data_IF_335047814159
#
_entry.id   IF_335047814159
#
_cell.length_a   1.000
_cell.length_b   1.000
_cell.length_c   1.000
_cell.angle_alpha   90.00
_cell.angle_beta   90.00
_cell.angle_gamma   90.00
#
_symmetry.space_group_name_H-M   'P 1'
#
loop_
_entity.id
_entity.type
_entity.pdbx_description
1 polymer ?
#
# COMPACT_ATOMS: atom_id res chain seq x y z
N UNK A 1 -18.12 -22.81 11.42
CA UNK A 1 -18.37 -21.24 10.07
C UNK A 1 -16.53 -21.12 10.41
N UNK A 2 -16.50 -21.92 9.24
CA UNK A 2 -14.48 -21.11 8.53
C UNK A 2 -14.67 -19.60 8.27
N UNK A 3 -13.47 -19.09 9.58
CA UNK A 3 -13.18 -17.78 9.02
C UNK A 3 -12.61 -17.53 8.16
N UNK A 4 -12.99 -16.24 7.54
CA UNK A 4 -11.95 -16.07 6.17
C UNK A 4 -10.93 -15.24 6.81
N UNK A 5 -10.16 -15.53 6.13
CA UNK A 5 -8.58 -14.62 5.92
C UNK A 5 -8.60 -13.69 5.28
N UNK A 6 -7.84 -12.50 5.80
CA UNK A 6 -7.68 -11.34 4.70
C UNK A 6 -6.35 -11.92 4.21
N UNK A 7 -5.62 -11.66 2.95
CA UNK A 7 -4.51 -11.50 2.60
C UNK A 7 -3.92 -10.46 1.68
N UNK A 8 -2.66 -9.75 1.49
CA UNK A 8 -2.43 -9.00 0.86
C UNK A 8 -1.65 -9.93 -0.21
N UNK A 9 -2.57 -9.45 -2.02
CA UNK A 9 -2.09 -10.22 -3.00
C UNK A 9 -1.31 -8.94 -3.87
N UNK A 10 -0.26 -9.31 -4.65
CA UNK A 10 0.40 -8.84 -5.76
C UNK A 10 -0.17 -9.28 -7.17
N UNK A 11 -0.81 -8.52 -8.01
CA UNK A 11 -1.56 -8.91 -8.99
C UNK A 11 -0.49 -8.98 -10.46
N UNK A 12 -0.57 -10.41 -11.04
CA UNK A 12 0.39 -10.20 -12.28
C UNK A 12 -1.05 -9.47 -12.90
N UNK A 13 0.11 -8.97 -14.10
CA UNK A 13 -0.76 -8.66 -15.39
C UNK A 13 -0.19 -8.94 -16.79
N UNK A 14 -0.60 -9.30 -18.11
CA UNK A 14 0.14 -9.68 -19.32
C UNK A 14 0.17 -8.17 -19.81
N UNK A 15 1.12 -8.54 -20.47
CA UNK A 15 1.82 -6.97 -21.20
C UNK A 15 1.88 -5.86 -20.44
N UNK A 16 3.12 -4.38 -20.97
CA UNK A 16 3.31 -3.53 -20.45
C UNK A 16 2.25 -2.87 -19.83
N UNK A 17 2.13 -2.47 -18.11
CA UNK A 17 1.57 -1.79 -17.80
C UNK A 17 1.55 -0.02 -18.57
N UNK A 18 0.37 0.53 -18.47
CA UNK A 18 0.27 1.71 -19.47
C UNK A 18 0.95 2.83 -18.69
N UNK A 19 1.17 3.32 -17.23
CA UNK A 19 0.85 4.28 -16.30
C UNK A 19 -0.22 4.61 -16.04
N UNK A 20 -0.27 5.23 -14.90
CA UNK A 20 -1.35 6.37 -14.74
C UNK A 20 -1.17 7.52 -14.32
N UNK A 21 -1.32 8.53 -14.61
CA UNK A 21 -0.19 9.74 -14.35
C UNK A 21 -0.99 10.53 -13.22
N UNK A 22 -2.81 10.21 -13.06
CA UNK A 22 -3.62 10.78 -12.23
C UNK A 22 -2.82 10.34 -10.56
N UNK A 23 -2.40 9.08 -10.43
CA UNK A 23 -1.93 8.15 -9.55
C UNK A 23 -0.25 8.38 -9.47
N UNK A 24 0.37 9.38 -10.53
CA UNK A 24 1.70 9.27 -10.40
C UNK A 24 2.29 7.85 -10.57
N UNK A 25 1.73 7.16 -11.32
CA UNK A 25 2.56 5.92 -11.78
C UNK A 25 2.58 5.75 -13.19
N UNK A 26 4.12 5.20 -12.96
CA UNK A 26 5.24 5.59 -14.23
C UNK A 26 5.06 3.93 -14.75
N UNK A 27 5.16 3.52 -16.42
CA UNK A 27 5.48 2.32 -17.20
C UNK A 27 6.81 1.60 -16.56
N UNK A 28 7.92 2.58 -15.95
CA UNK A 28 9.39 1.97 -15.45
C UNK A 28 8.87 1.29 -14.12
N UNK A 29 7.49 1.62 -13.30
CA UNK A 29 7.33 0.88 -11.98
C UNK A 29 6.66 -0.02 -11.93
N UNK A 30 7.32 -1.08 -12.85
CA UNK A 30 6.98 -2.39 -12.77
C UNK A 30 8.05 -3.16 -13.01
N UNK A 31 8.14 -5.04 -12.97
CA UNK A 31 9.17 -5.25 -12.83
C UNK A 31 8.59 -6.82 -13.98
N UNK A 32 9.52 -6.98 -14.81
CA UNK A 32 9.24 -8.38 -15.56
C UNK A 32 9.42 -9.33 -14.80
N UNK A 33 8.52 -10.64 -15.33
CA UNK A 33 8.71 -11.86 -14.99
C UNK A 33 8.65 -13.12 -16.16
N UNK A 34 9.46 -13.98 -16.33
CA UNK A 34 9.66 -14.50 -17.22
C UNK A 34 8.82 -15.34 -17.21
N UNK A 35 8.37 -16.12 -18.41
CA UNK A 35 9.10 -16.07 -19.88
C UNK A 35 8.51 -14.41 -20.39
N UNK A 36 9.73 -13.65 -21.04
CA UNK A 36 9.47 -12.48 -22.39
C UNK A 36 10.02 -13.01 -23.72
N UNK A 37 9.34 -12.01 -24.17
CA UNK A 37 9.30 -11.98 -25.42
C UNK A 37 10.20 -11.41 -26.34
N UNK A 38 10.74 -10.02 -25.61
CA UNK A 38 11.53 -8.97 -25.57
C UNK A 38 12.77 -9.52 -24.54
N UNK A 39 14.17 -9.04 -25.05
CA UNK A 39 15.07 -8.70 -24.18
C UNK A 39 14.80 -8.21 -23.18
N UNK A 40 15.32 -8.99 -21.82
CA UNK A 40 14.76 -7.99 -20.31
C UNK A 40 15.52 -6.59 -20.59
N UNK A 41 16.55 -6.18 -20.69
CA UNK A 41 17.46 -4.82 -21.22
C UNK A 41 16.42 -3.82 -21.40
N UNK A 42 15.68 -4.33 -22.78
CA UNK A 42 14.73 -3.17 -23.37
C UNK A 42 13.37 -3.16 -23.06
N UNK A 43 12.97 -3.61 -21.48
CA UNK A 43 12.21 -3.06 -20.92
C UNK A 43 12.85 -1.43 -19.87
N UNK A 44 11.56 -0.89 -20.08
CA UNK A 44 11.59 0.58 -19.93
C UNK A 44 12.20 0.71 -18.72
N UNK A 45 11.70 -0.09 -17.46
CA UNK A 45 12.25 0.04 -15.59
C UNK A 45 14.31 -0.54 -15.80
N UNK A 46 14.53 -1.28 -17.27
CA UNK A 46 15.79 -1.73 -17.06
C UNK A 46 16.04 -3.12 -15.71
N UNK A 47 14.96 -3.19 -14.88
CA UNK A 47 15.09 -4.53 -14.03
C UNK A 47 15.01 -5.88 -14.42
N UNK A 48 16.08 -6.27 -13.93
CA UNK A 48 16.21 -7.85 -13.91
C UNK A 48 15.14 -8.51 -13.62
N UNK A 49 14.51 -9.36 -14.43
CA UNK A 49 13.29 -9.93 -14.92
C UNK A 49 13.17 -10.62 -13.57
N UNK A 50 11.95 -11.10 -12.75
CA UNK A 50 11.70 -12.22 -11.82
C UNK A 50 11.85 -13.44 -12.39
N UNK A 51 12.70 -14.53 -12.16
CA UNK A 51 12.22 -15.80 -12.44
C UNK A 51 11.56 -17.13 -11.72
N UNK A 52 10.26 -16.98 -12.00
CA UNK A 52 9.45 -18.14 -11.05
C UNK A 52 10.42 -19.27 -10.79
N UNK A 53 10.48 -20.18 -10.30
CA UNK A 53 10.62 -22.10 -10.05
C UNK A 53 10.48 -22.68 -11.19
N UNK A 54 9.10 -22.49 -11.80
CA UNK A 54 8.45 -22.91 -13.16
C UNK A 54 8.31 -21.66 -14.15
N UNK A 55 8.73 -21.76 -15.73
CA UNK A 55 7.91 -20.99 -16.48
C UNK A 55 6.36 -20.97 -15.90
N UNK A 56 6.24 -19.32 -16.17
CA UNK A 56 4.65 -19.22 -16.48
C UNK A 56 4.39 -19.79 -17.77
N UNK A 57 2.49 -19.93 -17.65
CA UNK A 57 1.94 -20.46 -18.57
C UNK A 57 1.85 -18.72 -19.59
N UNK A 58 2.00 -17.92 -19.46
CA UNK A 58 1.90 -16.41 -20.03
C UNK A 58 3.27 -15.94 -20.48
N UNK A 59 3.33 -15.53 -21.39
CA UNK A 59 4.57 -14.75 -21.63
C UNK A 59 4.51 -13.16 -21.32
N UNK A 60 5.73 -12.32 -20.98
CA UNK A 60 5.45 -10.60 -21.21
C UNK A 60 4.36 -10.58 -19.70
N UNK A 61 4.77 -10.75 -18.85
CA UNK A 61 4.13 -11.08 -17.84
C UNK A 61 4.73 -9.50 -16.79
N UNK A 62 4.03 -8.93 -15.82
CA UNK A 62 4.87 -7.98 -15.31
C UNK A 62 3.91 -7.73 -14.06
N UNK A 63 4.88 -7.42 -12.88
CA UNK A 63 4.52 -6.68 -11.61
C UNK A 63 4.45 -5.82 -11.57
N UNK A 64 3.20 -5.31 -11.46
CA UNK A 64 3.04 -3.74 -10.92
C UNK A 64 3.01 -3.13 -9.57
N UNK A 65 3.96 -1.95 -9.23
CA UNK A 65 3.49 -1.51 -7.62
C UNK A 65 2.05 -0.96 -7.39
N UNK A 66 1.55 -0.86 -8.30
CA UNK A 66 -0.18 -0.02 -8.52
C UNK A 66 -0.92 -1.30 -8.45
N UNK A 67 -1.01 -2.64 -8.38
CA UNK A 67 -1.87 -3.96 -8.84
C UNK A 67 -1.83 -4.55 -7.36
N UNK A 68 -1.86 -3.97 -6.39
CA UNK A 68 -2.18 -4.39 -5.39
C UNK A 68 -3.56 -4.35 -4.22
N UNK A 69 -3.63 -5.70 -3.71
CA UNK A 69 -5.20 -5.14 -3.09
C UNK A 69 -5.17 -6.64 -1.96
N UNK A 70 -6.41 -6.16 -0.86
CA UNK A 70 -6.67 -7.04 -0.10
C UNK A 70 -7.43 -8.23 -0.38
N UNK A 71 -7.42 -9.26 -0.68
CA UNK A 71 -8.61 -10.18 -0.88
C UNK A 71 -9.22 -11.41 0.45
N UNK A 72 -10.41 -11.65 0.71
CA UNK A 72 -10.51 -12.27 1.40
C UNK A 72 -10.70 -13.86 0.96
N UNK A 73 -9.95 -15.05 2.00
CA UNK A 73 -10.55 -16.35 1.65
C UNK A 73 -10.43 -17.24 2.64
N UNK A 74 -11.32 -18.29 2.05
CA UNK A 74 -11.40 -19.09 3.40
C UNK A 74 -10.35 -19.79 3.81
N UNK A 75 -10.23 -19.98 5.42
CA UNK A 75 -9.05 -20.69 5.86
C UNK A 75 -8.54 -22.16 5.02
N UNK A 76 -8.55 -22.38 4.21
CA UNK A 76 -8.26 -23.93 3.39
C UNK A 76 -6.86 -24.06 3.75
N UNK A 77 -6.52 -25.65 4.18
CA UNK A 77 -5.43 -26.46 4.50
C UNK A 77 -5.26 -27.14 3.35
N UNK A 78 -4.38 -26.70 2.30
CA UNK A 78 -4.19 -27.18 0.96
C UNK A 78 -2.72 -28.39 1.76
N UNK A 79 -2.61 -29.34 0.98
CA UNK A 79 -1.65 -29.75 1.01
C UNK A 79 -0.94 -29.84 -0.38
N UNK A 80 -1.37 -29.14 -0.95
CA UNK A 80 -0.70 -29.11 -2.28
C UNK A 80 0.63 -27.97 -2.48
N UNK A 81 1.80 -28.64 -2.95
CA UNK A 81 2.94 -27.54 -2.33
C UNK A 81 2.85 -27.15 -3.80
N UNK A 82 3.10 -25.67 -3.67
CA UNK A 82 2.85 -24.58 -4.67
C UNK A 82 3.91 -24.94 -6.04
N UNK A 83 3.53 -25.24 -7.20
CA UNK A 83 4.78 -25.43 -8.73
C UNK A 83 5.30 -24.18 -8.87
N UNK A 84 4.52 -22.99 -8.73
CA UNK A 84 5.05 -21.86 -8.98
C UNK A 84 5.65 -20.80 -7.87
N UNK A 85 6.70 -21.23 -7.31
CA UNK A 85 7.64 -20.21 -6.50
C UNK A 85 8.25 -19.56 -6.70
N UNK A 86 9.10 -18.32 -6.05
CA UNK A 86 9.88 -17.74 -6.52
C UNK A 86 11.00 -17.51 -5.06
N UNK A 87 12.60 -17.69 -5.65
CA UNK A 87 13.44 -17.60 -4.42
C UNK A 87 13.27 -16.55 -3.61
N UNK A 88 13.89 -16.77 -2.35
CA UNK A 88 13.98 -15.85 -1.36
C UNK A 88 14.73 -14.40 -1.60
N UNK A 89 15.85 -14.40 -1.90
CA UNK A 89 16.92 -13.64 -2.93
C UNK A 89 15.75 -12.44 -3.72
N UNK A 90 14.75 -12.99 -4.62
CA UNK A 90 13.76 -12.50 -5.37
C UNK A 90 13.01 -11.90 -4.91
N UNK A 91 12.42 -12.95 -3.93
CA UNK A 91 11.47 -11.84 -2.63
C UNK A 91 11.79 -10.62 -2.06
N UNK A 92 13.29 -10.73 -1.79
CA UNK A 92 13.77 -9.38 -0.95
C UNK A 92 14.41 -8.35 -2.27
N UNK A 93 14.64 -8.99 -3.45
CA UNK A 93 14.88 -7.94 -4.37
C UNK A 93 13.32 -7.22 -5.05
N UNK A 94 12.64 -7.74 -5.41
CA UNK A 94 11.27 -7.20 -5.53
C UNK A 94 11.03 -6.49 -4.46
N UNK A 95 10.96 -6.65 -3.01
CA UNK A 95 10.66 -6.01 -2.33
C UNK A 95 10.89 -4.79 -2.16
N UNK A 96 12.21 -4.49 -2.20
CA UNK A 96 13.48 -3.40 -2.29
C UNK A 96 12.98 -2.64 -3.36
N UNK A 97 12.48 -3.38 -4.55
CA UNK A 97 12.23 -2.47 -6.15
C UNK A 97 10.74 -1.61 -5.49
N UNK A 98 10.12 -2.43 -4.66
CA UNK A 98 8.59 -2.02 -4.78
C UNK A 98 8.48 -0.61 -3.75
N UNK A 99 9.35 -0.93 -2.23
CA UNK A 99 9.66 -0.05 -1.45
C UNK A 99 10.53 1.56 -2.11
N UNK A 100 11.46 1.24 -3.36
CA UNK A 100 11.87 2.02 -4.47
C UNK A 100 10.89 2.81 -5.18
N UNK A 101 10.09 2.76 -5.81
CA UNK A 101 8.76 2.94 -6.44
C UNK A 101 7.74 3.50 -5.70
N UNK A 102 7.51 3.14 -4.86
CA UNK A 102 6.36 4.45 -3.60
C UNK A 102 7.19 5.55 -3.43
N UNK A 103 8.81 5.22 -2.94
CA UNK A 103 9.14 6.76 -2.50
C UNK A 103 9.27 7.50 -3.91
N UNK A 104 9.40 6.97 -5.00
CA UNK A 104 9.47 7.33 -6.29
C UNK A 104 8.07 7.98 -6.75
N UNK A 105 6.64 7.14 -6.47
CA UNK A 105 5.12 7.80 -6.54
C UNK A 105 5.10 9.07 -5.69
N UNK A 106 6.08 9.20 -4.63
CA UNK A 106 5.35 9.98 -3.51
C UNK A 106 5.95 10.99 -4.12
N UNK A 107 7.52 11.13 -4.08
CA UNK A 107 8.27 12.32 -4.92
C UNK A 107 7.27 13.07 -5.88
N UNK A 108 6.83 12.34 -7.10
CA UNK A 108 6.34 12.80 -8.20
C UNK A 108 5.08 13.53 -7.48
N UNK A 109 4.43 12.70 -6.62
CA UNK A 109 3.37 13.52 -6.15
C UNK A 109 3.66 15.06 -5.66
N UNK A 110 4.52 14.68 -4.77
CA UNK A 110 4.94 15.93 -4.01
C UNK A 110 5.25 17.24 -4.77
N UNK A 111 5.99 16.55 -6.31
CA UNK A 111 6.38 17.88 -7.05
C UNK A 111 5.66 18.15 -7.99
N UNK A 112 4.37 17.72 -8.19
CA UNK A 112 2.96 17.93 -8.72
C UNK A 112 2.60 19.10 -7.99
N UNK A 113 2.17 18.72 -6.72
CA UNK A 113 1.58 19.22 -5.73
C UNK A 113 2.25 21.13 -5.76
N UNK A 114 3.63 20.93 -5.54
CA UNK A 114 4.67 22.31 -5.27
C UNK A 114 4.44 22.82 -6.69
N UNK A 115 4.41 22.12 -8.15
CA UNK A 115 4.05 23.11 -9.13
C UNK A 115 2.77 23.50 -9.26
N UNK A 116 1.94 23.19 -8.85
CA UNK A 116 0.17 23.87 -8.27
C UNK A 116 -0.34 24.61 -7.01
N UNK A 117 0.74 25.01 -6.72
CA UNK A 117 0.91 26.02 -5.53
C UNK A 117 0.78 27.41 -6.27
N UNK A 118 -0.23 28.06 -6.00
CA UNK A 118 -0.12 29.59 -6.52
C UNK A 118 1.14 30.42 -6.46
N UNK A 119 1.96 30.65 -7.00
CA UNK A 119 2.70 31.67 -7.04
C UNK A 119 2.33 33.11 -5.94
N UNK A 120 2.24 32.97 -5.00
CA UNK A 120 1.63 34.13 -4.08
C UNK A 120 2.58 36.09 -4.84
N UNK A 121 1.93 36.24 -5.14
CA UNK A 121 2.42 37.35 -6.36
C UNK A 121 3.19 38.05 -5.52
N UNK A 122 4.59 38.52 -5.57
CA UNK A 122 5.28 39.62 -4.65
C UNK A 122 4.41 40.30 -4.78
N UNK A 123 4.00 40.86 -3.28
CA UNK A 123 2.82 42.49 -3.38
C UNK A 123 3.80 43.78 -4.42
N UNK A 124 3.34 44.61 -5.04
CA UNK A 124 3.84 45.77 -5.43
C UNK A 124 4.92 46.25 -5.16
N UNK A 125 6.04 46.21 -5.91
CA UNK A 125 7.44 46.65 -5.02
C UNK A 125 6.89 48.35 -4.42
N UNK A 126 7.25 48.50 -3.28
CA UNK A 126 6.70 49.44 -2.55
C UNK A 126 7.80 50.73 -3.09
N UNK A 127 7.41 51.42 -3.70
CA UNK A 127 8.57 52.78 -4.21
C UNK A 127 9.43 53.03 -3.33
N UNK A 128 10.99 52.52 -3.69
CA UNK A 128 11.65 52.48 -2.75
C UNK A 128 13.05 53.26 -4.12
N UNK A 129 13.19 54.91 -4.37
CA UNK A 129 13.96 55.00 -4.62
C UNK A 129 15.18 54.87 -5.75
N UNK A 130 14.86 55.23 -6.94
CA UNK A 130 16.09 55.24 -8.01
C UNK A 130 17.29 55.67 -7.39
N UNK A 131 18.26 55.17 -7.01
CA UNK A 131 20.04 55.91 -7.49
C UNK A 131 20.64 54.40 -8.62
N UNK A 132 20.54 55.24 -9.57
CA UNK A 132 21.72 54.65 -11.07
C UNK A 132 22.87 55.83 -11.04
N UNK A 133 23.81 56.44 -11.95
CA UNK A 133 24.75 55.14 -12.38
C UNK A 133 25.67 54.72 -12.49
N UNK A 134 26.24 53.55 -13.06
CA UNK A 134 27.57 54.19 -13.84
C UNK A 134 27.96 52.50 -14.42
N UNK A 135 28.54 52.64 -15.96
CA UNK A 135 28.86 51.83 -16.91
C UNK A 135 30.22 51.55 -16.57
N UNK A 136 30.92 50.06 -16.60
CA UNK A 136 32.33 49.92 -17.25
C UNK A 136 32.17 48.83 -17.78
N UNK A 137 31.89 49.37 -19.43
CA UNK A 137 32.44 47.87 -20.78
C UNK A 137 34.09 47.46 -20.59
N UNK A 138 34.08 46.25 -20.76
CA UNK A 138 35.47 45.59 -21.25
C UNK A 138 35.17 44.24 -22.34
N UNK A 139 35.62 44.49 -23.21
CA UNK A 139 35.93 43.62 -24.29
C UNK A 139 36.77 42.71 -23.94
N UNK A 140 36.75 41.27 -23.58
CA UNK A 140 37.73 40.16 -24.68
C UNK A 140 37.11 39.25 -25.73
N UNK A 141 37.54 39.26 -27.03
CA UNK A 141 37.76 38.30 -27.92
C UNK A 141 38.61 37.02 -26.98
N UNK A 142 38.01 35.95 -27.51
CA UNK A 142 38.70 34.52 -27.27
C UNK A 142 38.76 33.30 -27.87
N UNK A 143 39.77 33.49 -29.15
CA UNK A 143 39.58 32.14 -29.96
C UNK A 143 39.66 31.17 -29.61
N UNK A 144 39.38 30.11 -29.71
CA UNK A 144 39.04 28.08 -29.56
C UNK A 144 40.46 27.61 -29.76
N UNK A 145 40.89 26.25 -29.04
CA UNK A 145 40.60 25.15 -30.36
C UNK A 145 39.92 23.83 -30.00
N UNK A 146 39.29 23.07 -30.84
CA UNK A 146 39.28 21.88 -31.11
C UNK A 146 40.05 21.21 -30.57
N UNK A 147 39.95 20.15 -30.07
CA UNK A 147 40.99 18.90 -29.95
C UNK A 147 40.01 17.82 -29.50
N UNK A 148 39.69 16.62 -30.43
CA UNK A 148 39.87 15.45 -30.28
C UNK A 148 41.25 14.41 -30.31
N UNK A 149 41.28 13.71 -29.68
CA UNK A 149 41.95 12.13 -30.37
C UNK A 149 41.16 10.86 -29.79
N UNK A 150 41.29 10.16 -30.75
CA UNK A 150 41.27 8.52 -30.45
C UNK A 150 42.02 7.83 -29.66
N UNK A 151 42.18 6.80 -28.88
CA UNK A 151 42.90 5.72 -28.43
C UNK A 151 42.42 4.40 -28.01
N UNK A 152 41.81 3.30 -28.18
CA UNK A 152 42.65 2.35 -28.76
C UNK A 152 43.01 1.54 -27.18
N UNK A 153 42.65 0.49 -27.36
CA UNK A 153 43.11 -0.38 -26.09
C UNK A 153 42.21 -1.79 -25.78
N UNK A 154 42.34 -2.88 -26.97
CA UNK A 154 43.76 -3.99 -26.86
C UNK A 154 43.99 -4.44 -25.71
N UNK A 155 43.80 -6.19 -25.82
CA UNK A 155 44.43 -7.12 -25.60
C UNK A 155 44.59 -7.48 -23.86
N UNK A 156 44.11 -8.35 -23.47
CA UNK A 156 44.14 -8.97 -22.05
C UNK A 156 44.13 -9.87 -21.44
N UNK A 157 44.06 -11.54 -22.68
CA UNK A 157 43.84 -12.70 -22.43
C UNK A 157 45.02 -13.29 -21.88
N UNK A 158 44.51 -13.66 -20.00
CA UNK A 158 45.21 -14.98 -19.79
C UNK A 158 44.82 -15.75 -18.81
N UNK A 159 44.22 -16.02 -18.22
CA UNK A 159 44.81 -17.54 -17.42
C UNK A 159 44.55 -17.98 -16.42
N UNK A 160 44.30 -19.55 -15.66
CA UNK A 160 43.29 -19.69 -14.40
C UNK A 160 44.65 -20.02 -13.69
N UNK A 161 44.16 -19.58 -12.16
CA UNK A 161 44.92 -20.68 -11.04
C UNK A 161 43.87 -21.34 -9.99
N UNK A 162 43.31 -22.54 -10.08
CA UNK A 162 44.15 -23.51 -9.25
C UNK A 162 43.98 -23.21 -7.94
N UNK A 163 43.39 -24.09 -6.94
CA UNK A 163 43.61 -24.65 -5.72
C UNK A 163 44.34 -24.36 -5.02
N UNK A 164 43.73 -23.92 -4.09
CA UNK A 164 44.06 -24.08 -2.47
C UNK A 164 43.42 -24.40 -1.27
N UNK A 165 43.10 -25.94 -1.06
CA UNK A 165 43.05 -26.72 0.27
C UNK A 165 43.82 -25.81 1.36
N UNK A 166 43.34 -25.61 2.80
CA UNK A 166 43.92 -25.90 3.63
C UNK A 166 43.03 -25.93 5.21
N UNK A 167 42.50 -26.83 5.44
CA UNK A 167 42.02 -26.67 6.82
C UNK A 167 43.04 -26.55 7.57
N UNK A 168 42.66 -25.95 9.19
CA UNK A 168 43.26 -25.92 10.55
C UNK A 168 42.30 -25.89 11.68
N UNK A 169 41.21 -26.99 11.72
CA UNK A 169 40.93 -26.97 13.08
C UNK A 169 42.35 -26.99 14.51
N UNK A 170 42.11 -25.67 15.19
CA UNK A 170 42.07 -26.58 16.65
C UNK A 170 41.13 -26.21 17.48
N UNK A 171 40.85 -26.86 18.26
CA UNK A 171 39.68 -26.69 19.69
C UNK A 171 40.53 -26.93 20.93
N UNK A 172 39.94 -25.72 21.43
CA UNK A 172 40.54 -25.63 22.73
C UNK A 172 40.45 -24.29 23.73
N UNK A 173 39.60 -24.64 25.05
CA UNK A 173 39.46 -23.87 26.24
C UNK A 173 39.06 -22.97 26.74
N UNK A 174 38.20 -23.26 27.26
CA UNK A 174 37.97 -22.31 28.74
C UNK A 174 38.33 -21.22 29.00
N UNK A 175 37.18 -20.70 29.21
CA UNK A 175 36.92 -19.11 30.16
C UNK A 175 35.93 -18.88 30.88
N UNK A 176 36.24 -18.73 32.59
CA UNK A 176 35.12 -18.77 33.15
C UNK A 176 34.28 -17.36 33.02
N UNK A 177 33.52 -17.06 33.82
CA UNK A 177 32.88 -15.83 34.58
C UNK A 177 33.01 -14.37 33.91
N UNK A 178 32.18 -13.85 33.22
CA UNK A 178 31.33 -12.34 34.12
C UNK A 178 29.95 -12.74 34.24
N UNK A 179 29.70 -12.67 35.14
CA UNK A 179 28.38 -12.26 35.37
C UNK A 179 27.99 -10.91 35.69
N UNK A 180 27.58 -10.24 34.39
CA UNK A 180 27.07 -9.09 34.21
C UNK A 180 25.35 -9.06 33.97
N UNK A 181 25.05 -8.22 34.77
CA UNK A 181 23.78 -8.11 34.98
C UNK A 181 22.94 -7.73 33.83
N UNK A 182 21.98 -8.27 32.86
CA UNK A 182 20.91 -7.89 32.27
C UNK A 182 20.53 -6.65 33.10
N UNK A 183 20.63 -5.43 31.89
CA UNK A 183 19.12 -4.67 31.56
C UNK A 183 18.16 -5.25 31.07
N UNK A 184 16.53 -5.48 31.37
CA UNK A 184 16.00 -5.68 30.73
C UNK A 184 15.38 -4.36 29.81
N UNK A 185 16.31 -4.86 28.80
CA UNK A 185 15.61 -3.77 27.32
C UNK A 185 13.95 -4.84 27.39
N UNK A 186 13.15 -3.57 27.58
CA UNK A 186 12.30 -4.02 27.11
C UNK A 186 11.88 -3.59 25.92
N UNK A 187 11.91 -4.73 25.18
CA UNK A 187 11.63 -5.38 23.30
C UNK A 187 10.15 -4.36 23.55
N UNK A 188 9.87 -3.23 23.84
CA UNK A 188 9.17 -3.10 23.18
C UNK A 188 8.80 -2.53 21.26
N UNK A 189 7.98 -3.24 21.01
CA UNK A 189 7.58 -2.85 20.16
C UNK A 189 7.78 -2.22 18.39
N UNK A 190 8.79 -3.30 17.75
CA UNK A 190 8.74 -2.94 16.47
C UNK A 190 7.35 -3.44 15.67
N UNK A 191 6.83 -4.04 16.11
CA UNK A 191 5.74 -4.10 15.30
C UNK A 191 5.02 -3.50 14.24
N UNK A 192 4.42 -2.00 15.25
CA UNK A 192 3.85 -1.08 14.28
C UNK A 192 4.53 -0.39 13.81
N UNK A 193 5.41 -0.44 13.49
CA UNK A 193 5.78 0.56 12.28
C UNK A 193 5.39 -0.31 10.80
N UNK A 194 5.25 -1.70 11.01
CA UNK A 194 4.60 -2.50 9.37
C UNK A 194 3.41 -1.95 9.16
N UNK A 195 2.16 -1.59 10.44
CA UNK A 195 0.81 -1.25 9.93
C UNK A 195 0.66 0.16 9.78
N UNK A 196 1.45 1.38 10.81
CA UNK A 196 1.01 2.33 9.96
C UNK A 196 2.02 2.41 8.71
N UNK A 197 2.76 1.84 8.07
CA UNK A 197 3.43 1.76 6.84
C UNK A 197 2.89 1.41 6.04
N UNK A 198 1.79 0.04 5.80
CA UNK A 198 1.03 -0.72 5.07
C UNK A 198 -0.59 0.53 4.86
N UNK A 199 -1.19 0.87 6.32
CA UNK A 199 -1.84 1.87 6.55
C UNK A 199 -1.42 3.43 5.35
N UNK A 200 -0.55 3.72 5.39
CA UNK A 200 0.52 4.93 4.36
C UNK A 200 0.14 4.75 3.36
N UNK A 201 1.02 3.49 2.78
CA UNK A 201 1.57 3.14 1.43
C UNK A 201 -0.29 2.49 0.77
N UNK A 202 -0.64 1.77 1.33
CA UNK A 202 -1.96 1.58 0.65
C UNK A 202 -3.51 2.22 0.93
N UNK A 203 -3.34 3.50 1.89
CA UNK A 203 -4.31 4.29 1.49
C UNK A 203 -5.37 4.44 2.56
N UNK A 204 -5.42 4.20 3.65
CA UNK A 204 -6.56 3.77 4.65
C UNK A 204 -7.48 2.37 4.85
N UNK A 205 -7.32 1.84 5.66
CA UNK A 205 -8.08 0.70 5.54
C UNK A 205 -9.55 0.35 4.67
N UNK A 206 -9.19 -0.19 3.89
CA UNK A 206 -10.05 -0.64 3.28
C UNK A 206 -11.21 -1.31 3.81
N UNK A 207 -12.41 -1.00 3.64
CA UNK A 207 -13.39 -1.59 4.70
C UNK A 207 -13.81 -2.95 3.99
N UNK A 208 -12.69 -3.83 5.66
CA UNK A 208 -12.78 -4.95 5.04
C UNK A 208 -14.03 -5.88 5.14
N UNK A 209 -15.26 -5.30 5.17
CA UNK A 209 -16.43 -5.33 4.47
C UNK A 209 -16.66 -5.89 3.74
N UNK A 210 -15.71 -5.21 2.29
CA UNK A 210 -16.09 -5.76 0.81
C UNK A 210 -15.18 -5.61 0.19
N UNK A 211 -14.26 -6.56 0.96
CA UNK A 211 -12.83 -6.88 0.51
C UNK A 211 -13.50 -8.51 -0.25
N UNK A 212 -13.05 -8.41 -1.46
CA UNK A 212 -12.98 -9.70 -2.06
C UNK A 212 -12.83 -10.71 -1.93
N UNK A 213 -14.18 -11.82 -1.48
CA UNK A 213 -13.45 -13.36 -1.51
C UNK A 213 -13.15 -13.69 -2.65
N UNK A 214 -12.17 -14.77 -2.83
CA UNK A 214 -11.44 -15.19 -3.88
C UNK A 214 -11.34 -16.77 -3.38
N UNK A 215 -10.86 -17.37 -4.15
CA UNK A 215 -10.57 -18.97 -3.82
C UNK A 215 -9.16 -19.24 -4.26
N UNK A 216 -7.79 -19.45 -3.46
CA UNK A 216 -6.36 -19.17 -4.38
C UNK A 216 -6.56 -21.04 -4.77
N UNK A 217 -5.90 -21.06 -6.34
CA UNK A 217 -5.52 -22.50 -6.66
C UNK A 217 -3.85 -22.39 -7.07
N UNK A 218 -3.13 -23.17 -6.99
CA UNK A 218 -1.59 -23.12 -7.13
C UNK A 218 -1.60 -23.95 -9.04
N UNK A 219 -3.28 -24.16 -9.57
CA UNK A 219 -2.68 -25.04 -10.65
C UNK A 219 -2.73 -23.44 -11.98
N UNK A 220 -1.92 -23.06 -12.22
CA UNK A 220 -1.61 -21.71 -13.13
C UNK A 220 -2.20 -22.66 -14.58
N UNK A 221 -2.01 -23.31 -15.02
CA UNK A 221 -2.56 -23.97 -15.82
C UNK A 221 -3.74 -24.12 -16.60
N UNK A 222 -4.86 -23.91 -15.03
CA UNK A 222 -6.04 -24.08 -15.67
C UNK A 222 -6.73 -22.50 -15.88
N UNK A 223 -5.93 -21.52 -15.77
CA UNK A 223 -5.99 -20.13 -15.88
C UNK A 223 -5.38 -19.78 -17.48
N UNK A 224 -6.46 -19.74 -18.51
CA UNK A 224 -6.29 -19.74 -19.88
C UNK A 224 -5.74 -18.44 -20.31
N UNK A 225 -5.62 -17.34 -19.48
CA UNK A 225 -5.74 -15.80 -19.60
C UNK A 225 -5.85 -14.96 -18.83
N UNK A 226 -4.47 -13.72 -18.63
CA UNK A 226 -4.26 -13.19 -17.17
C UNK A 226 -5.33 -11.20 -17.80
N UNK A 227 -6.50 -11.50 -16.95
CA UNK A 227 -7.08 -10.05 -17.03
C UNK A 227 -6.14 -9.03 -16.73
N UNK A 228 -6.15 -8.01 -17.40
CA UNK A 228 -5.56 -6.40 -16.68
C UNK A 228 -6.71 -5.96 -15.52
N UNK A 229 -5.29 -5.73 -14.40
CA UNK A 229 -6.23 -5.54 -13.43
C UNK A 229 -6.76 -4.10 -13.45
N UNK A 230 -6.24 -3.34 -14.06
CA UNK A 230 -6.90 -2.02 -14.52
C UNK A 230 -8.13 -1.85 -14.39
N UNK A 231 -8.77 -3.09 -15.06
CA UNK A 231 -10.53 -2.61 -15.15
C UNK A 231 -10.95 -3.47 -14.15
N UNK A 232 -10.29 -4.00 -13.23
CA UNK A 232 -10.51 -4.27 -11.58
C UNK A 232 -10.54 -3.13 -10.83
N UNK A 233 -9.87 -1.98 -10.62
CA UNK A 233 -9.20 -1.04 -9.91
C UNK A 233 -10.36 0.07 -10.23
N UNK A 234 -10.95 0.27 -12.04
CA UNK A 234 -11.58 0.77 -11.84
C UNK A 234 -12.87 0.85 -11.52
N UNK A 235 -13.73 -0.62 -10.72
CA UNK A 235 -14.77 -1.08 -10.60
C UNK A 235 -14.39 -0.73 -9.15
N UNK A 236 -13.41 -1.25 -8.06
CA UNK A 236 -12.99 -0.81 -7.49
C UNK A 236 -13.47 0.84 -7.02
N UNK A 237 -12.88 1.80 -7.22
CA UNK A 237 -13.06 3.33 -7.54
C UNK A 237 -14.36 3.56 -7.62
N UNK A 238 -14.82 2.74 -8.61
CA UNK A 238 -16.97 3.17 -8.90
C UNK A 238 -17.42 2.49 -7.76
N UNK A 239 -17.14 1.49 -7.08
CA UNK A 239 -17.73 1.16 -5.88
C UNK A 239 -17.61 1.90 -4.30
N UNK A 240 -16.49 2.32 -4.44
CA UNK A 240 -15.90 3.25 -3.43
C UNK A 240 -16.82 4.81 -3.29
N UNK A 241 -16.87 5.35 -4.78
CA UNK A 241 -17.90 5.93 -5.00
C UNK A 241 -19.20 6.30 -4.66
N UNK A 242 -19.89 5.15 -4.78
CA UNK A 242 -21.08 5.06 -4.43
C UNK A 242 -21.26 4.99 -2.95
N UNK A 243 -20.53 4.21 -2.21
CA UNK A 243 -20.33 4.19 -0.77
C UNK A 243 -20.32 5.71 -0.36
N UNK A 244 -19.08 6.11 -0.58
CA UNK A 244 -18.90 7.65 -0.06
C UNK A 244 -20.51 8.51 -0.71
N UNK A 245 -21.42 8.10 -2.04
CA UNK A 245 -22.41 9.02 -2.18
C UNK A 245 -23.78 8.21 -1.34
N UNK A 246 -23.72 6.57 -0.69
CA UNK A 246 -24.30 6.81 -0.05
C UNK A 246 -24.48 6.73 1.46
N UNK A 247 -22.96 7.27 1.86
CA UNK A 247 -22.70 7.54 3.67
C UNK A 247 -23.76 8.72 4.58
N UNK A 248 -23.68 9.76 3.48
CA UNK A 248 -25.01 10.57 4.12
C UNK A 248 -26.42 10.42 4.41
N UNK A 249 -27.13 9.17 3.29
CA UNK A 249 -28.45 8.99 3.47
C UNK A 249 -28.03 7.42 4.52
N UNK A 250 -26.81 6.90 4.26
CA UNK A 250 -27.02 5.63 5.77
C UNK A 250 -26.79 6.46 7.06
N UNK A 251 -26.29 7.29 7.43
CA UNK A 251 -25.97 8.34 8.52
C UNK A 251 -27.86 8.62 9.02
N UNK A 252 -28.39 9.39 8.09
CA UNK A 252 -29.71 10.11 8.34
C UNK A 252 -30.54 8.72 8.40
N UNK A 253 -30.61 7.65 7.77
CA UNK A 253 -31.41 6.69 8.07
C UNK A 253 -31.07 5.81 9.40
N UNK A 254 -30.16 5.64 9.93
CA UNK A 254 -29.44 5.23 11.49
C UNK A 254 -30.16 6.69 12.20
N UNK A 255 -30.56 7.11 11.81
CA UNK A 255 -30.45 9.00 13.30
C UNK A 255 -31.44 8.76 13.27
N UNK A 256 -32.35 8.44 11.63
CA UNK A 256 -34.26 8.17 12.36
C UNK A 256 -34.75 6.81 12.82
N UNK A 257 -33.81 5.31 12.52
CA UNK A 257 -34.47 4.71 13.67
C UNK A 257 -33.95 4.76 14.69
N UNK A 258 -32.83 5.58 15.13
CA UNK A 258 -32.81 5.44 16.51
C UNK A 258 -33.77 6.65 17.26
N UNK A 259 -33.87 7.62 16.46
CA UNK A 259 -34.81 8.48 17.09
C UNK A 259 -36.41 7.89 17.63
N UNK A 260 -36.58 7.28 16.30
CA UNK A 260 -37.86 6.42 16.97
C UNK A 260 -37.84 5.03 17.82
N UNK A 261 -36.67 4.83 17.62
CA UNK A 261 -36.29 3.35 18.85
C UNK A 261 -36.30 4.46 20.22
N UNK A 262 -35.79 5.39 20.53
CA UNK A 262 -36.05 6.45 22.00
C UNK A 262 -36.97 7.09 21.52
N UNK A 263 -38.19 6.90 21.23
CA UNK A 263 -39.37 7.84 21.02
C UNK A 263 -40.32 5.83 21.51
N UNK A 264 -40.30 5.41 21.18
CA UNK A 264 -40.86 4.20 21.13
C UNK A 264 -40.41 3.42 22.90
N UNK A 265 -38.81 3.84 23.18
CA UNK A 265 -38.42 3.88 24.68
C UNK A 265 -39.39 4.69 26.17
N UNK A 266 -39.36 5.86 25.44
CA UNK A 266 -39.59 6.59 26.06
C UNK A 266 -41.64 6.70 26.66
N UNK A 267 -42.08 6.48 25.71
CA UNK A 267 -44.02 6.09 25.55
C UNK A 267 -43.87 4.77 26.32
N UNK A 268 -43.01 3.71 26.22
CA UNK A 268 -43.39 2.63 26.84
C UNK A 268 -42.67 2.66 28.68
N UNK A 269 -42.37 3.51 28.91
CA UNK A 269 -41.37 4.05 30.05
C UNK A 269 -43.09 5.18 30.86
N UNK A 270 -43.65 5.73 30.19
CA UNK A 270 -44.60 6.73 30.60
C UNK A 270 -45.46 5.83 30.81
N UNK A 271 -45.74 4.79 30.19
CA UNK A 271 -46.79 3.96 30.30
C UNK A 271 -46.76 2.86 31.98
N UNK A 272 -45.82 2.59 31.87
CA UNK A 272 -45.16 2.05 33.07
C UNK A 272 -45.56 2.97 34.29
N UNK A 273 -44.77 3.77 34.03
CA UNK A 273 -44.98 5.16 35.54
C UNK A 273 -46.22 5.67 35.52
N UNK A 274 -47.18 5.45 34.67
CA UNK A 274 -48.94 5.63 34.63
C UNK A 274 -49.12 4.11 35.40
N UNK A 275 -48.91 3.12 35.13
CA UNK A 275 -49.68 1.58 35.48
C UNK A 275 -49.30 1.69 37.12
N UNK A 276 -48.05 2.36 37.25
CA UNK A 276 -47.76 2.10 39.23
C UNK A 276 -47.94 3.03 39.58
N UNK A 277 -48.50 4.72 39.04
CA UNK A 277 -48.79 5.35 39.93
C UNK A 277 -50.59 5.32 39.91
N UNK A 278 -51.08 4.88 38.67
CA UNK A 278 -52.70 4.83 38.83
C UNK A 278 -53.13 3.34 39.00
N UNK A 279 -52.27 2.42 39.06
CA UNK A 279 -52.53 1.25 39.26
C UNK A 279 -52.50 0.59 40.77
N UNK A 280 -51.42 1.75 41.57
CA UNK A 280 -51.59 1.76 43.04
C UNK A 280 -52.18 1.17 43.65
N UNK A 281 -52.75 0.14 44.81
CA UNK A 281 -53.40 -0.19 45.99
C UNK A 281 -53.62 0.98 46.83
N UNK A 282 -53.18 1.67 46.61
CA UNK A 282 -53.19 2.73 47.19
C UNK A 282 -54.26 4.16 46.89
N UNK A 283 -53.70 4.43 45.32
CA UNK A 283 -54.70 4.85 44.59
C UNK A 283 -56.03 4.51 44.55
N UNK A 284 -55.93 3.31 44.52
CA UNK A 284 -56.91 2.47 44.03
C UNK A 284 -58.18 2.75 45.46
N UNK A 285 -57.85 2.20 46.65
CA UNK A 285 -58.39 2.68 47.66
C UNK A 285 -58.71 3.72 48.12
N UNK A 286 -58.29 4.72 47.60
CA UNK A 286 -58.41 6.17 48.23
C UNK A 286 -59.90 6.64 46.99
N UNK A 287 -59.65 6.39 45.80
CA UNK A 287 -60.37 6.32 44.75
C UNK A 287 -62.00 5.85 44.91
N UNK A 288 -61.99 4.53 45.78
CA UNK A 288 -63.03 3.62 46.04
C UNK A 288 -63.90 4.71 47.25
N UNK A 289 -63.10 5.48 48.06
CA UNK A 289 -63.47 5.97 49.55
C UNK A 289 -64.14 7.52 49.18
N UNK A 290 -63.77 7.78 47.81
CA UNK A 290 -64.34 9.19 47.44
C UNK A 290 -65.44 9.01 46.64
N UNK A 291 -65.80 7.82 45.81
CA UNK A 291 -66.79 7.23 45.30
C UNK A 291 -68.24 6.94 46.39
N UNK A 292 -68.06 6.85 47.79
CA UNK A 292 -69.07 6.56 48.28
C UNK A 292 -69.48 7.82 49.51
N UNK A 293 -69.10 8.57 49.28
CA UNK A 293 -69.63 9.86 49.95
C UNK A 293 -70.68 10.94 49.18
N UNK A 294 -71.35 10.45 48.43
CA UNK A 294 -72.78 11.20 47.87
C UNK A 294 -74.15 10.28 48.18
#
# INVERSE_FOLDING_TARGET
REGLNSWFVRLIQQGQPKGDPEQFIEPSMSVPVLPMTEHPESHVSGRTPIRPSQPLPWKDCYISIAADTVVRSPSMRTTDVPNWTIDEDQQDELHVMIVTDIRRMDLLQAQAQASSAPLKNPGPPGEASASSPAQAAQDISGTGPDLSPAGTSDGGETRPRTHHESGTEPAGLDSASNDVSEPDAEDEDLEDDDEALFNALFGGAQSTEFALTVNFTHDLLSVKELNDPADYFKEVKAIDKIEQDAAPRVKEFRALKLKDEIKRAMEANSALYDAQTYGSPAYRAMKRLCTWSI
#
